data_IF_226243034021
#
_entry.id   IF_226243034021
#
_cell.length_a   1.000
_cell.length_b   1.000
_cell.length_c   1.000
_cell.angle_alpha   90.00
_cell.angle_beta   90.00
_cell.angle_gamma   90.00
#
_symmetry.space_group_name_H-M   'P 1'
#
loop_
_entity.id
_entity.type
_entity.pdbx_description
1 polymer ?
#
# COMPACT_ATOMS: atom_id res chain seq x y z
N UNK A 1 -22.95 -0.71 -1.72
CA UNK A 1 -21.69 -0.35 -2.01
C UNK A 1 -20.75 -1.13 -1.33
N UNK A 2 -19.99 -2.16 -1.70
CA UNK A 2 -19.08 -2.72 -0.85
C UNK A 2 -17.79 -1.94 -0.07
N UNK A 3 -18.21 -2.16 1.36
CA UNK A 3 -17.21 -1.69 2.05
C UNK A 3 -15.75 -1.76 1.27
N UNK A 4 -14.48 -0.97 1.05
CA UNK A 4 -13.68 -1.45 0.56
C UNK A 4 -12.98 -1.57 1.86
N UNK A 5 -11.69 -2.81 1.50
CA UNK A 5 -11.03 -3.48 2.40
C UNK A 5 -9.78 -2.90 1.91
N UNK A 6 -8.90 -2.48 3.24
CA UNK A 6 -7.37 -2.25 2.63
C UNK A 6 -6.70 -3.13 3.64
N UNK A 7 -5.56 -3.73 3.41
CA UNK A 7 -4.76 -4.60 4.49
C UNK A 7 -3.69 -3.58 4.51
N UNK A 8 -2.62 -3.18 5.58
CA UNK A 8 -1.31 -2.61 5.63
C UNK A 8 -0.06 -3.41 5.84
N UNK A 9 1.05 -3.90 5.83
CA UNK A 9 1.91 -4.38 6.16
C UNK A 9 3.05 -3.83 6.54
N UNK A 10 3.56 -3.49 7.66
CA UNK A 10 4.81 -2.72 8.57
C UNK A 10 4.15 -1.62 9.03
N UNK A 11 4.38 -1.67 10.35
CA UNK A 11 3.73 -0.43 11.29
C UNK A 11 4.69 0.23 11.86
N UNK A 12 5.45 0.40 11.39
CA UNK A 12 6.96 1.10 12.01
C UNK A 12 6.63 2.65 11.65
N UNK A 13 8.08 3.37 11.80
CA UNK A 13 7.85 4.66 11.93
C UNK A 13 6.71 5.51 11.46
N UNK A 14 6.63 5.19 9.83
CA UNK A 14 5.91 5.71 8.72
C UNK A 14 4.88 4.93 9.03
N UNK A 15 4.91 3.65 8.90
CA UNK A 15 3.53 2.65 8.70
C UNK A 15 2.39 3.16 9.51
N UNK A 16 3.13 2.86 10.94
CA UNK A 16 1.71 3.39 11.69
C UNK A 16 0.81 4.80 11.82
N UNK A 17 1.32 5.65 11.76
CA UNK A 17 0.24 6.98 11.83
C UNK A 17 -0.23 7.14 9.94
N UNK A 18 0.06 6.44 9.29
CA UNK A 18 -0.97 6.24 8.01
C UNK A 18 -1.62 5.16 8.11
N UNK A 19 -1.46 3.62 8.50
CA UNK A 19 -2.38 2.93 8.99
C UNK A 19 -3.70 3.57 10.02
N UNK A 20 -3.37 4.02 10.87
CA UNK A 20 -4.12 4.72 11.98
C UNK A 20 -4.80 5.63 10.71
N UNK A 21 -4.21 6.79 10.16
CA UNK A 21 -5.15 7.80 9.62
C UNK A 21 -6.15 7.38 8.10
N UNK A 22 -5.62 6.29 7.82
CA UNK A 22 -6.61 5.43 6.95
C UNK A 22 -7.57 4.72 7.83
N UNK A 23 -7.49 4.24 8.55
CA UNK A 23 -8.26 3.42 9.73
C UNK A 23 -9.97 4.86 9.77
N UNK A 24 -9.23 5.99 10.37
CA UNK A 24 -9.90 7.13 10.82
C UNK A 24 -10.56 7.72 10.10
N UNK A 25 -10.00 8.25 8.62
CA UNK A 25 -10.33 9.06 7.86
C UNK A 25 -11.33 8.15 6.44
N UNK A 26 -10.93 7.31 6.10
CA UNK A 26 -11.53 6.24 4.93
C UNK A 26 -12.97 5.90 5.09
N UNK A 27 -13.12 5.30 6.18
CA UNK A 27 -14.36 4.79 6.16
C UNK A 27 -14.35 3.33 5.56
N UNK A 28 -13.03 3.20 5.19
CA UNK A 28 -12.83 1.71 4.98
C UNK A 28 -12.47 0.79 6.02
N UNK A 29 -12.70 -0.75 5.65
CA UNK A 29 -12.28 -1.65 6.96
C UNK A 29 -10.69 -1.52 6.67
N UNK A 30 -9.41 -1.51 7.96
CA UNK A 30 -8.53 -1.91 7.60
C UNK A 30 -8.39 -3.40 8.63
N UNK A 31 -6.55 -3.60 8.38
CA UNK A 31 -6.67 -4.61 8.77
C UNK A 31 -5.14 -4.70 8.59
N UNK A 32 -4.45 -4.83 9.22
CA UNK A 32 -2.93 -4.76 9.49
C UNK A 32 -1.76 -5.57 10.03
N UNK A 33 -1.20 -6.24 9.81
CA UNK A 33 0.04 -7.04 10.03
C UNK A 33 1.28 -6.50 10.27
N UNK A 34 1.69 -6.53 11.49
CA UNK A 34 3.21 -6.14 11.41
C UNK A 34 3.78 -7.68 12.35
N UNK A 35 5.49 -7.79 12.12
CA UNK A 35 5.93 -8.73 12.81
C UNK A 35 6.41 -8.73 14.71
N UNK A 36 5.85 -7.05 14.79
CA UNK A 36 5.87 -6.65 16.37
C UNK A 36 4.59 -6.56 16.77
N UNK A 37 4.04 -7.14 17.73
CA UNK A 37 2.56 -6.89 18.25
C UNK A 37 2.68 -5.57 18.67
N UNK A 38 3.25 -4.96 19.48
CA UNK A 38 2.89 -3.49 19.83
C UNK A 38 2.60 -2.01 19.16
N UNK A 39 2.04 -2.34 17.84
CA UNK A 39 2.05 -1.07 16.89
C UNK A 39 0.74 -1.75 16.94
N UNK A 40 0.53 -2.83 16.33
CA UNK A 40 -1.14 -3.57 16.28
C UNK A 40 -2.17 -3.15 17.61
N UNK A 41 -1.35 -3.57 18.62
CA UNK A 41 -2.36 -2.79 19.99
C UNK A 41 -2.66 -1.88 20.08
N UNK A 42 -1.79 -1.23 20.14
CA UNK A 42 -1.71 0.50 19.80
C UNK A 42 -3.00 0.90 19.17
N UNK A 43 -2.89 0.81 17.62
CA UNK A 43 -3.60 0.60 16.29
C UNK A 43 -5.58 -0.48 16.71
N UNK A 44 -5.66 -1.29 17.62
CA UNK A 44 -6.56 -1.34 17.68
C UNK A 44 -7.57 -0.49 18.08
N UNK A 45 -7.10 0.70 19.17
CA UNK A 45 -8.11 1.69 19.48
C UNK A 45 -8.57 2.69 18.42
N UNK A 46 -7.78 2.86 16.80
CA UNK A 46 -8.57 3.14 16.32
C UNK A 46 -8.88 2.59 15.09
N UNK A 47 -9.58 1.04 15.57
CA UNK A 47 -10.73 0.21 14.69
C UNK A 47 -9.61 -0.42 13.78
N UNK A 48 -8.24 -0.77 14.20
CA UNK A 48 -7.73 -1.23 12.75
C UNK A 48 -7.85 -2.75 13.31
N UNK A 49 -8.20 -3.75 12.24
CA UNK A 49 -8.04 -5.32 13.03
C UNK A 49 -6.98 -5.72 12.71
N UNK A 50 -6.34 -6.45 13.64
CA UNK A 50 -4.89 -7.38 13.70
C UNK A 50 -5.17 -8.35 12.60
N UNK A 51 -4.22 -8.78 12.10
CA UNK A 51 -3.98 -10.29 11.17
C UNK A 51 -2.84 -10.92 11.73
N UNK A 52 -3.61 -11.89 12.27
CA UNK A 52 -2.57 -12.99 12.92
C UNK A 52 -1.14 -13.51 11.54
N UNK A 53 -1.69 -12.94 10.21
CA UNK A 53 -0.66 -13.66 9.49
C UNK A 53 -0.98 -12.64 7.78
N UNK A 54 0.21 -12.99 6.95
CA UNK A 54 -0.26 -12.22 5.82
C UNK A 54 -1.26 -12.68 4.94
N UNK A 55 -1.58 -14.31 5.16
CA UNK A 55 -2.45 -15.01 4.51
C UNK A 55 -3.80 -14.42 4.80
N UNK A 56 -4.13 -13.79 6.00
CA UNK A 56 -5.37 -12.81 6.32
C UNK A 56 -5.54 -11.76 5.62
N UNK A 57 -4.82 -11.08 4.94
CA UNK A 57 -4.42 -10.16 3.95
C UNK A 57 -5.40 -10.49 3.08
N UNK A 58 -5.38 -11.34 2.69
CA UNK A 58 -6.13 -11.99 0.47
C UNK A 58 -7.57 -11.38 0.35
N UNK A 59 -8.21 -10.87 1.06
CA UNK A 59 -9.87 -10.48 0.82
C UNK A 59 -9.87 -8.83 1.32
N UNK A 60 -8.70 -8.30 1.21
CA UNK A 60 -7.52 -6.55 0.81
C UNK A 60 -8.39 -6.40 -0.85
N UNK A 61 -8.89 -5.18 -0.94
CA UNK A 61 -8.96 -4.65 -2.37
C UNK A 61 -7.54 -3.93 -3.12
N UNK A 62 -7.04 -3.77 -1.74
CA UNK A 62 -5.36 -2.49 -1.69
C UNK A 62 -4.47 -2.73 -0.58
N UNK A 63 -3.53 -3.41 -0.82
CA UNK A 63 -2.38 -3.76 0.39
C UNK A 63 -1.33 -2.80 0.18
N UNK A 64 -1.11 -1.98 1.16
CA UNK A 64 0.19 -1.21 1.20
C UNK A 64 1.02 -1.91 1.97
N UNK A 65 2.05 -1.47 2.11
CA UNK A 65 3.85 -1.88 2.36
C UNK A 65 4.51 -0.94 2.59
N UNK A 66 5.01 -0.93 4.26
CA UNK A 66 5.62 0.25 4.73
C UNK A 66 6.94 -0.51 5.29
N UNK A 67 7.76 -0.93 4.71
CA UNK A 67 9.11 -1.99 5.10
C UNK A 67 10.28 -1.53 4.95
N UNK A 68 11.10 -1.23 5.92
CA UNK A 68 12.44 -1.00 6.18
C UNK A 68 13.31 -1.39 5.56
N UNK A 69 13.48 -1.65 4.05
CA UNK A 69 14.73 -2.43 3.26
C UNK A 69 13.65 -3.37 1.79
N UNK A 70 14.22 -3.37 1.30
CA UNK A 70 14.22 -4.03 -0.30
C UNK A 70 14.56 -5.69 0.39
N UNK A 71 15.10 -6.05 1.16
CA UNK A 71 14.95 -7.21 1.40
C UNK A 71 13.77 -7.76 2.34
N UNK A 72 13.19 -6.99 3.58
CA UNK A 72 11.78 -7.31 3.91
C UNK A 72 10.91 -7.23 2.98
N UNK A 73 10.74 -5.99 2.07
CA UNK A 73 9.73 -6.42 1.35
C UNK A 73 9.96 -7.76 0.21
N UNK A 74 11.21 -7.87 -0.21
CA UNK A 74 11.05 -9.39 -0.99
C UNK A 74 10.66 -10.47 0.10
N UNK A 75 11.26 -10.36 1.38
CA UNK A 75 10.52 -11.67 2.11
C UNK A 75 9.09 -11.33 2.49
N UNK A 76 8.71 -10.48 2.67
CA UNK A 76 7.12 -10.06 2.72
C UNK A 76 6.45 -10.94 1.67
N UNK A 77 7.08 -10.45 0.45
CA UNK A 77 6.35 -10.65 -1.15
C UNK A 77 6.45 -12.24 -1.55
N UNK A 78 7.82 -12.73 -1.55
CA UNK A 78 8.21 -14.10 -2.21
C UNK A 78 8.60 -15.16 -1.27
N UNK A 79 9.17 -15.04 -0.24
CA UNK A 79 9.91 -16.03 0.49
C UNK A 79 10.24 -15.70 1.71
N UNK A 80 9.31 -15.93 2.68
CA UNK A 80 8.65 -17.19 3.58
C UNK A 80 7.07 -16.63 3.48
N UNK A 81 6.67 -15.31 3.54
CA UNK A 81 5.24 -15.22 3.64
C UNK A 81 3.95 -14.79 2.31
N UNK A 82 5.15 -15.03 1.27
CA UNK A 82 4.06 -15.31 -0.18
C UNK A 82 3.32 -14.43 -0.17
N UNK A 83 3.11 -12.94 -0.18
CA UNK A 83 2.09 -12.12 -0.46
C UNK A 83 1.43 -12.31 -1.99
N UNK A 84 2.40 -12.84 -2.51
CA UNK A 84 2.00 -12.66 -4.26
C UNK A 84 0.95 -14.45 -4.40
N UNK A 85 1.16 -15.15 -3.44
CA UNK A 85 0.07 -16.66 -3.51
C UNK A 85 -1.24 -16.18 -2.77
N UNK A 86 -1.20 -14.93 -1.47
CA UNK A 86 -2.44 -14.99 -0.79
C UNK A 86 -2.84 -14.00 -1.17
N UNK A 87 -2.72 -13.09 -2.06
CA UNK A 87 -3.54 -11.72 -2.76
C UNK A 87 -4.63 -12.13 -3.97
N UNK A 88 -5.74 -11.73 -3.53
CA UNK A 88 -6.75 -12.55 -4.53
C UNK A 88 -6.56 -11.55 -5.73
N UNK A 89 -6.74 -12.18 -7.02
CA UNK A 89 -6.80 -11.60 -8.36
C UNK A 89 -7.91 -10.08 -8.01
N UNK A 90 -7.32 -9.22 -8.95
CA UNK A 90 -7.99 -7.81 -8.84
C UNK A 90 -7.32 -6.93 -7.50
N UNK A 91 -6.73 -6.90 -6.44
CA UNK A 91 -6.07 -6.58 -5.32
C UNK A 91 -5.12 -5.88 -6.00
N UNK A 92 -4.71 -4.33 -5.33
CA UNK A 92 -3.60 -3.69 -5.49
C UNK A 92 -2.78 -3.85 -4.35
N UNK A 93 -1.23 -3.74 -4.43
CA UNK A 93 -0.13 -3.75 -3.67
C UNK A 93 0.45 -3.07 -4.03
N UNK A 94 0.98 -1.81 -3.09
CA UNK A 94 1.66 -0.71 -3.09
C UNK A 94 2.39 -0.50 -2.07
N UNK A 95 3.48 -0.52 -2.75
CA UNK A 95 5.11 -0.47 -2.13
C UNK A 95 5.27 0.77 -1.55
N UNK A 96 5.10 1.38 -0.49
CA UNK A 96 5.83 2.58 0.42
C UNK A 96 6.72 2.92 0.06
N UNK A 97 7.89 1.56 0.63
CA UNK A 97 9.15 1.96 0.84
C UNK A 97 10.37 2.13 -0.05
N UNK A 98 10.95 2.26 0.17
CA UNK A 98 12.62 2.42 -0.95
C UNK A 98 13.23 1.02 -1.13
N UNK A 99 12.68 0.58 -2.14
CA UNK A 99 12.90 -0.78 -2.46
C UNK A 99 13.93 -0.47 -4.13
N UNK A 100 14.73 -1.49 -4.43
CA UNK A 100 15.75 -1.44 -5.22
C UNK A 100 14.93 -1.54 -6.97
N UNK A 101 15.50 -0.81 -7.64
CA UNK A 101 14.21 -1.14 -8.95
C UNK A 101 13.88 -2.07 -9.85
N UNK A 102 15.30 -3.05 -9.47
CA UNK A 102 15.28 -4.16 -9.73
C UNK A 102 14.10 -4.94 -9.45
N UNK A 103 14.14 -4.77 -7.74
CA UNK A 103 13.26 -5.36 -7.01
C UNK A 103 11.67 -5.54 -7.33
N UNK A 104 11.69 -3.89 -7.47
CA UNK A 104 10.29 -2.73 -7.71
C UNK A 104 9.71 -4.37 -9.23
N UNK A 105 10.54 -4.19 -10.20
CA UNK A 105 10.15 -4.95 -11.48
C UNK A 105 9.62 -6.29 -11.24
N UNK A 106 10.95 -7.19 -10.81
CA UNK A 106 10.78 -8.26 -10.10
C UNK A 106 9.18 -8.76 -9.72
N UNK A 107 8.52 -7.95 -8.79
CA UNK A 107 7.75 -8.07 -7.92
C UNK A 107 6.55 -7.58 -8.61
N UNK A 108 6.74 -6.63 -9.17
CA UNK A 108 5.48 -6.07 -10.94
C UNK A 108 5.35 -7.77 -11.59
N UNK A 109 6.40 -7.79 -12.31
CA UNK A 109 5.87 -9.39 -13.11
C UNK A 109 4.85 -10.29 -12.46
N UNK A 110 5.82 -10.70 -10.79
CA UNK A 110 5.15 -11.80 -10.56
C UNK A 110 3.78 -11.73 -9.74
N UNK A 111 2.93 -10.50 -9.48
CA UNK A 111 1.60 -10.02 -9.28
C UNK A 111 0.96 -9.84 -9.90
N UNK A 112 1.40 -9.05 -11.57
CA UNK A 112 0.56 -9.65 -12.63
C UNK A 112 0.26 -10.53 -12.83
N UNK A 113 1.20 -11.69 -13.15
CA UNK A 113 1.03 -13.38 -13.26
C UNK A 113 0.31 -14.00 -12.30
N UNK A 114 -0.29 -13.46 -11.42
CA UNK A 114 -1.38 -13.44 -10.47
C UNK A 114 -2.80 -12.74 -10.40
N UNK A 115 -2.95 -12.04 -11.78
CA UNK A 115 -3.62 -11.02 -11.50
C UNK A 115 -4.09 -9.99 -10.75
N UNK A 116 -2.78 -9.42 -9.76
CA UNK A 116 -2.70 -8.47 -9.22
C UNK A 116 -1.96 -7.36 -9.66
N UNK A 117 -2.58 -6.00 -9.25
CA UNK A 117 -1.72 -4.95 -9.72
C UNK A 117 -0.71 -4.70 -8.24
N UNK A 118 0.47 -4.14 -9.07
CA UNK A 118 1.48 -3.51 -8.07
C UNK A 118 2.02 -2.32 -8.51
N UNK A 119 2.51 -1.14 -7.62
CA UNK A 119 2.67 0.21 -8.07
C UNK A 119 4.03 0.13 -6.53
N UNK A 120 4.75 0.96 -7.37
CA UNK A 120 6.31 1.50 -6.36
C UNK A 120 5.67 3.11 -5.77
N UNK A 121 5.69 3.57 -4.75
CA UNK A 121 4.72 4.78 -4.25
C UNK A 121 5.77 5.34 -3.09
N UNK A 122 7.11 4.92 -3.29
CA UNK A 122 7.96 5.56 -2.13
C UNK A 122 7.59 7.12 -1.01
N UNK A 123 7.54 6.51 -0.24
CA UNK A 123 7.76 7.86 0.77
C UNK A 123 8.43 9.25 0.92
N UNK A 124 8.13 10.25 0.34
CA UNK A 124 9.48 10.89 0.86
C UNK A 124 9.26 11.73 2.19
N UNK A 125 9.87 11.84 3.27
CA UNK A 125 10.49 12.26 4.54
C UNK A 125 10.28 14.09 4.61
N UNK A 126 9.76 14.33 4.31
CA UNK A 126 9.36 15.72 3.75
C UNK A 126 7.70 16.06 4.12
N UNK A 127 7.50 17.32 5.22
CA UNK A 127 6.24 18.16 6.12
C UNK A 127 6.10 18.80 4.71
N UNK A 128 6.65 19.13 3.62
CA UNK A 128 6.52 19.31 1.92
C UNK A 128 5.75 18.67 1.26
N UNK A 129 4.77 18.61 1.17
CA UNK A 129 4.19 17.86 -0.18
C UNK A 129 5.07 18.82 -1.12
N UNK A 130 5.72 17.81 -2.11
CA UNK A 130 6.16 18.59 -3.35
C UNK A 130 5.11 19.47 -4.07
N UNK A 131 5.63 20.85 -3.71
CA UNK A 131 4.81 21.73 -4.29
C UNK A 131 5.04 21.52 -5.95
N UNK A 132 3.79 20.63 -6.56
CA UNK A 132 3.52 20.81 -7.73
C UNK A 132 2.76 21.95 -7.68
N UNK A 133 2.85 22.80 -8.97
CA UNK A 133 1.74 23.77 -8.95
C UNK A 133 0.36 23.35 -10.03
N UNK A 134 -0.46 23.82 -8.93
CA UNK A 134 -1.94 23.52 -9.35
C UNK A 134 -2.30 22.88 -10.23
N UNK A 135 -2.48 21.30 -10.36
CA UNK A 135 -3.70 20.45 -10.60
C UNK A 135 -4.74 20.60 -10.04
N UNK A 136 -5.97 21.23 -10.41
CA UNK A 136 -6.95 21.39 -10.12
C UNK A 136 -7.65 19.80 -10.45
N UNK A 137 -7.71 19.01 -10.77
CA UNK A 137 -8.73 17.93 -11.12
C UNK A 137 -9.00 17.35 -9.74
N UNK A 138 -10.41 18.03 -9.72
CA UNK A 138 -11.65 17.00 -8.85
C UNK A 138 -11.94 15.85 -9.29
N UNK A 139 -11.00 14.76 -9.64
CA UNK A 139 -12.04 13.28 -9.91
C UNK A 139 -11.63 12.13 -8.93
N UNK A 140 -12.86 11.85 -8.61
CA UNK A 140 -13.08 10.41 -8.19
C UNK A 140 -12.37 9.43 -8.50
N UNK A 141 -11.75 8.27 -8.56
CA UNK A 141 -11.11 7.29 -9.03
C UNK A 141 -12.32 5.99 -9.01
N UNK A 142 -13.02 5.57 -9.96
CA UNK A 142 -13.85 4.38 -9.48
C UNK A 142 -12.86 3.43 -9.66
N UNK A 143 -13.05 2.16 -8.57
CA UNK A 143 -12.40 0.70 -8.58
C UNK A 143 -12.54 0.28 -9.93
N UNK A 144 -11.27 0.20 -10.43
CA UNK A 144 -10.76 -0.39 -11.84
C UNK A 144 -9.72 0.34 -12.34
N UNK A 145 -8.67 0.31 -12.39
CA UNK A 145 -7.35 0.15 -13.71
C UNK A 145 -6.92 1.73 -13.89
N UNK A 146 -5.48 1.42 -13.04
CA UNK A 146 -4.16 2.38 -13.29
C UNK A 146 -4.00 2.93 -14.91
N UNK A 147 -4.21 3.89 -15.12
CA UNK A 147 -3.75 4.68 -16.57
C UNK A 147 -2.41 4.79 -16.65
N UNK A 148 -1.58 4.87 -18.08
CA UNK A 148 -0.60 4.73 -18.30
C UNK A 148 0.57 5.87 -18.48
N UNK A 149 0.41 6.85 -18.06
CA UNK A 149 1.29 7.68 -18.25
C UNK A 149 1.30 9.00 -16.82
N UNK A 150 2.46 8.81 -16.80
CA UNK A 150 3.11 9.85 -15.64
C UNK A 150 2.35 9.76 -14.04
N UNK A 151 3.30 9.82 -13.54
CA UNK A 151 3.31 10.06 -11.58
C UNK A 151 1.72 10.19 -11.41
N UNK A 152 1.21 9.42 -11.03
CA UNK A 152 -0.32 9.08 -10.52
C UNK A 152 -0.70 9.77 -8.82
N UNK A 153 -1.56 10.77 -8.81
CA UNK A 153 -1.75 10.96 -7.36
C UNK A 153 -2.99 9.67 -7.16
N UNK A 154 -2.92 9.17 -6.04
CA UNK A 154 -3.66 8.06 -5.22
C UNK A 154 -4.09 8.38 -4.27
N UNK A 155 -5.49 8.54 -4.06
CA UNK A 155 -6.60 9.16 -3.02
C UNK A 155 -7.57 8.12 -2.48
N UNK A 156 -6.89 7.81 -0.88
CA UNK A 156 -8.02 6.74 -0.71
C UNK A 156 -8.47 7.92 0.25
N UNK A 157 -9.96 7.82 0.92
CA UNK A 157 -10.80 9.07 1.19
C UNK A 157 -10.95 10.16 0.44
N UNK A 158 -11.04 11.28 1.10
CA UNK A 158 -11.53 12.78 0.65
C UNK A 158 -10.29 13.30 1.11
N UNK A 159 -9.14 12.88 1.92
CA UNK A 159 -8.04 13.63 1.98
C UNK A 159 -6.74 12.94 2.02
N UNK A 160 -6.40 11.55 1.92
CA UNK A 160 -4.82 11.03 1.77
C UNK A 160 -4.67 10.77 0.69
N UNK A 161 -3.46 11.56 -0.15
CA UNK A 161 -2.91 11.18 -1.50
C UNK A 161 -1.61 10.59 -1.49
N UNK A 162 -1.35 9.72 -2.09
CA UNK A 162 -0.34 9.15 -2.11
C UNK A 162 0.31 9.39 -3.78
N UNK A 163 1.39 9.19 -4.12
CA UNK A 163 2.39 9.73 -5.15
C UNK A 163 2.53 8.43 -5.83
N UNK A 164 2.18 7.79 -6.65
CA UNK A 164 2.35 6.33 -7.08
C UNK A 164 3.53 6.52 -8.57
N UNK A 165 4.18 5.86 -8.57
CA UNK A 165 4.95 5.56 -10.01
C UNK A 165 5.09 4.12 -10.42
N UNK A 166 4.69 3.65 -11.53
CA UNK A 166 5.14 2.16 -12.09
C UNK A 166 6.31 2.23 -11.67
N UNK A 167 6.60 0.37 -11.27
CA UNK A 167 8.02 0.02 -11.46
C UNK A 167 9.07 0.87 -12.53
N UNK A 168 10.32 1.00 -12.36
CA UNK A 168 11.42 1.54 -13.11
C UNK A 168 10.62 3.07 -13.91
N UNK A 169 10.16 3.45 -13.58
CA UNK A 169 10.42 5.34 -14.12
C UNK A 169 11.63 6.04 -13.71
N UNK A 170 12.17 7.12 -13.81
CA UNK A 170 12.80 7.91 -13.19
C UNK A 170 12.43 8.77 -12.46
N UNK A 171 13.09 9.30 -11.30
CA UNK A 171 12.28 10.70 -10.72
C UNK A 171 12.88 11.87 -11.52
#
# INVERSE_FOLDING_TARGET
MTAQRIGFIGLGVMGEPMCRNLSLKSGCQVTAFDVCAEPLERLAEAGVSQAGSIAELANADVIFLSLPSGKAVREVCLEPERLVDHARSGTTVVDLGTSPVALARELEDRFIACGVGFADAPVARTREAPRYPDLKHHGRWPAGRLRSDRTSAATIGEEITYWVRRAGGSW
#
